data_IF_381704877326
#
_entry.id   IF_381704877326
#
_cell.length_a   1.000
_cell.length_b   1.000
_cell.length_c   1.000
_cell.angle_alpha   90.00
_cell.angle_beta   90.00
_cell.angle_gamma   90.00
#
_symmetry.space_group_name_H-M   'P 1'
#
loop_
_entity.id
_entity.type
_entity.pdbx_description
1 polymer ?
#
# COMPACT_ATOMS: atom_id res chain seq x y z
N UNK A 1 3.81 11.13 23.86
CA UNK A 1 2.24 11.10 23.27
C UNK A 1 2.40 9.51 22.54
N UNK A 2 1.54 8.78 23.23
CA UNK A 2 1.05 7.12 22.90
C UNK A 2 0.32 7.27 21.66
N UNK A 3 0.67 6.83 20.41
CA UNK A 3 -0.14 6.78 19.10
C UNK A 3 -1.66 6.18 19.92
N UNK A 4 -2.26 6.79 19.59
CA UNK A 4 -3.95 6.13 19.79
C UNK A 4 -4.25 4.99 18.86
N UNK A 5 -5.04 4.04 19.14
CA UNK A 5 -5.30 2.39 18.69
C UNK A 5 -6.47 3.03 17.88
N UNK A 6 -6.20 2.89 16.38
CA UNK A 6 -6.63 3.01 15.59
C UNK A 6 -7.79 1.51 15.02
N UNK A 7 -9.12 1.32 15.29
CA UNK A 7 -9.42 0.13 15.18
C UNK A 7 -9.72 0.50 13.46
N UNK A 8 -9.70 -1.25 13.18
CA UNK A 8 -10.26 -1.02 11.56
C UNK A 8 -11.19 -2.35 11.56
N UNK A 9 -12.10 -2.32 10.64
CA UNK A 9 -12.94 -3.51 10.39
C UNK A 9 -12.73 -4.64 9.43
N UNK A 10 -12.54 -5.28 10.19
CA UNK A 10 -11.93 -6.68 9.20
C UNK A 10 -12.52 -7.22 8.35
N UNK A 11 -14.00 -6.89 8.28
CA UNK A 11 -14.80 -6.75 6.74
C UNK A 11 -14.55 -5.91 6.02
N UNK A 12 -13.60 -4.90 5.95
CA UNK A 12 -13.61 -3.63 4.79
C UNK A 12 -12.12 -4.40 4.57
N UNK A 13 -11.28 -5.20 5.47
CA UNK A 13 -9.80 -5.52 4.92
C UNK A 13 -9.67 -7.04 4.51
N UNK A 14 -8.46 -6.90 3.56
CA UNK A 14 -7.81 -7.94 3.38
C UNK A 14 -6.90 -8.13 4.09
N UNK A 15 -6.49 -9.38 4.87
CA UNK A 15 -4.99 -9.92 5.57
C UNK A 15 -4.26 -11.19 4.55
N UNK A 16 -3.51 -10.45 4.26
CA UNK A 16 -2.98 -11.50 3.35
C UNK A 16 -1.61 -12.34 4.35
N UNK A 17 -1.40 -13.95 4.37
CA UNK A 17 -0.50 -14.80 5.24
C UNK A 17 1.30 -13.44 5.76
N UNK A 18 1.24 -12.78 4.40
CA UNK A 18 2.77 -11.85 4.91
C UNK A 18 1.95 -10.63 6.06
N UNK A 19 1.21 -10.86 6.48
CA UNK A 19 0.56 -9.67 7.37
C UNK A 19 0.30 -8.51 7.08
N UNK A 20 0.10 -8.69 5.55
CA UNK A 20 -0.22 -7.31 5.42
C UNK A 20 -2.24 -6.72 5.54
N UNK A 21 -2.31 -5.66 5.19
CA UNK A 21 -4.02 -5.41 5.72
C UNK A 21 -4.22 -4.32 4.65
N UNK A 22 -4.97 -4.84 3.82
CA UNK A 22 -5.31 -3.83 2.40
C UNK A 22 -6.70 -3.54 2.61
N UNK A 23 -7.70 -2.31 2.40
CA UNK A 23 -8.92 -2.09 2.24
C UNK A 23 -9.21 -2.42 0.95
N UNK A 24 -10.22 -2.90 1.01
CA UNK A 24 -11.08 -3.37 0.06
C UNK A 24 -11.38 -1.76 -0.98
N UNK A 25 -11.58 -1.42 -0.45
CA UNK A 25 -11.66 0.11 -1.15
C UNK A 25 -10.50 0.67 -1.78
N UNK A 26 -9.67 0.24 -1.74
CA UNK A 26 -8.31 0.81 -2.14
C UNK A 26 -8.15 0.49 -3.47
N UNK A 27 -7.54 1.54 -4.37
CA UNK A 27 -7.10 1.39 -6.51
C UNK A 27 -6.04 0.66 -6.48
N UNK A 28 -5.93 -0.42 -6.52
CA UNK A 28 -4.33 -0.95 -7.21
C UNK A 28 -4.22 -0.93 -8.46
N UNK A 29 -3.68 -0.24 -8.88
CA UNK A 29 -3.17 -0.73 -10.53
C UNK A 29 -2.00 -1.16 -10.91
N UNK A 30 -1.96 -2.06 -11.62
CA UNK A 30 -0.84 -3.11 -12.22
C UNK A 30 -0.39 -3.70 -10.60
N UNK A 31 -1.32 -4.44 -9.95
CA UNK A 31 -0.80 -5.10 -8.97
C UNK A 31 0.59 -5.99 -8.75
N UNK A 32 1.07 -6.55 -10.10
CA UNK A 32 2.11 -7.00 -10.79
C UNK A 32 3.34 -6.23 -10.58
N UNK A 33 2.83 -5.30 -10.79
CA UNK A 33 4.43 -4.03 -10.17
C UNK A 33 3.94 -3.79 -8.91
N UNK A 34 3.74 -4.37 -7.88
CA UNK A 34 3.09 -3.67 -6.42
C UNK A 34 3.55 -4.81 -5.65
N UNK A 35 4.51 -4.25 -5.23
CA UNK A 35 5.66 -5.44 -3.48
C UNK A 35 5.36 -4.93 -2.61
N UNK A 36 4.18 -5.74 -1.90
CA UNK A 36 4.39 -5.07 -0.37
C UNK A 36 5.35 -6.05 0.51
N UNK A 37 6.13 -5.98 1.74
CA UNK A 37 7.28 -6.38 2.23
C UNK A 37 6.70 -6.99 3.25
N UNK A 38 5.44 -7.24 3.56
CA UNK A 38 5.23 -7.69 5.27
C UNK A 38 4.12 -6.29 5.95
N UNK A 39 3.63 -6.92 6.68
CA UNK A 39 2.89 -5.83 7.76
C UNK A 39 2.87 -4.53 7.43
N UNK A 40 2.35 -4.63 6.14
CA UNK A 40 2.20 -2.95 5.15
C UNK A 40 0.13 -2.93 5.66
N UNK A 41 0.17 -1.49 6.21
CA UNK A 41 -1.31 -1.19 6.36
C UNK A 41 -1.88 -0.14 5.04
N UNK A 42 -2.61 -0.90 4.50
CA UNK A 42 -3.59 0.14 3.19
C UNK A 42 -4.70 0.77 4.19
N UNK A 43 -5.10 2.29 4.14
CA UNK A 43 -6.50 2.29 4.60
C UNK A 43 -7.31 2.85 3.14
N UNK A 44 -8.35 3.24 3.31
CA UNK A 44 -9.32 2.87 2.26
C UNK A 44 -8.99 4.29 1.55
N UNK A 45 -9.28 4.00 0.17
CA UNK A 45 -9.28 5.32 -1.00
C UNK A 45 -7.67 5.63 -0.95
N UNK A 46 -7.05 4.86 -1.05
CA UNK A 46 -5.63 4.87 -0.98
C UNK A 46 -5.50 4.44 -2.66
N UNK A 47 -4.62 4.92 -3.74
CA UNK A 47 -4.47 4.51 -5.08
C UNK A 47 -2.94 4.73 -5.09
N UNK A 48 -2.33 3.32 -5.37
CA UNK A 48 -1.27 2.91 -5.53
C UNK A 48 -1.52 2.59 -6.69
N UNK A 49 -0.96 3.26 -7.84
CA UNK A 49 -0.45 3.38 -9.25
C UNK A 49 1.02 2.46 -9.51
N UNK A 50 0.62 1.07 -9.82
CA UNK A 50 1.50 0.22 -10.19
C UNK A 50 1.83 -0.08 -11.54
N UNK A 51 1.09 0.48 -12.84
CA UNK A 51 0.87 0.45 -14.17
C UNK A 51 1.42 1.00 -14.67
N UNK A 52 2.03 2.24 -14.21
CA UNK A 52 3.59 3.08 -14.72
C UNK A 52 4.66 2.48 -14.43
N UNK A 53 4.87 2.55 -13.34
CA UNK A 53 6.59 1.73 -12.67
C UNK A 53 6.72 0.77 -11.58
N UNK A 54 7.35 0.00 -11.16
CA UNK A 54 7.05 -1.18 -9.88
C UNK A 54 7.34 0.27 -8.56
N UNK A 55 6.27 -0.12 -7.69
CA UNK A 55 6.03 0.61 -6.46
C UNK A 55 6.40 -0.58 -5.59
N UNK A 56 7.20 -0.18 -4.48
CA UNK A 56 8.09 -1.18 -3.26
C UNK A 56 7.73 -0.66 -2.42
N UNK A 57 6.66 -1.21 -1.53
CA UNK A 57 6.66 -0.56 -0.25
C UNK A 57 7.83 -1.32 1.21
N UNK A 58 8.22 -0.87 1.35
CA UNK A 58 8.75 -1.24 3.24
C UNK A 58 7.92 -2.01 4.02
N UNK A 59 8.92 -2.70 4.83
CA UNK A 59 7.75 -3.30 6.13
C UNK A 59 7.42 -2.45 6.96
N UNK A 60 6.10 -2.79 7.52
CA UNK A 60 5.61 -1.63 8.69
C UNK A 60 5.47 -0.55 8.26
N UNK A 61 4.75 -0.42 7.20
CA UNK A 61 4.60 0.71 6.33
C UNK A 61 2.93 0.97 6.38
N UNK A 62 2.82 2.06 6.53
CA UNK A 62 1.58 2.59 6.85
C UNK A 62 1.11 3.57 5.72
N UNK A 63 -0.33 2.86 4.56
CA UNK A 63 -0.12 4.33 3.50
C UNK A 63 -1.62 4.75 4.48
N UNK A 64 -1.88 5.85 4.72
CA UNK A 64 -2.80 6.78 5.07
C UNK A 64 -4.21 7.02 4.14
N UNK A 65 -5.23 7.10 4.70
CA UNK A 65 -6.87 7.34 3.48
C UNK A 65 -6.44 8.70 2.90
N UNK A 66 -7.09 8.47 1.61
CA UNK A 66 -6.93 9.06 0.50
C UNK A 66 -5.45 9.79 0.02
N UNK A 67 -4.24 8.44 0.21
CA UNK A 67 -3.21 9.16 -0.48
C UNK A 67 -3.17 8.22 -2.03
N UNK A 68 -2.31 9.04 -2.48
CA UNK A 68 -2.21 8.97 -3.95
C UNK A 68 -0.38 8.68 -4.47
N UNK A 69 -0.03 7.17 -4.40
CA UNK A 69 1.13 6.69 -4.82
C UNK A 69 0.92 6.71 -6.51
N UNK A 70 1.84 7.61 -6.78
CA UNK A 70 2.26 7.61 -7.90
C UNK A 70 3.86 7.61 -8.59
N UNK A 71 3.96 6.71 -9.24
CA UNK A 71 6.04 6.29 -8.98
C UNK A 71 5.96 7.25 -10.09
N UNK A 72 7.60 7.16 -10.35
CA UNK A 72 8.62 8.41 -10.94
C UNK A 72 8.30 7.79 -12.28
N UNK A 73 8.00 8.98 -13.06
CA UNK A 73 8.42 8.62 -14.72
C UNK A 73 9.57 8.07 -15.08
N UNK A 74 10.64 8.66 -14.44
CA UNK A 74 12.11 8.65 -14.42
C UNK A 74 12.59 7.25 -13.94
N UNK A 75 12.61 6.23 -14.85
CA UNK A 75 14.00 4.86 -14.31
C UNK A 75 15.03 5.60 -14.52
N UNK A 76 15.47 5.51 -12.92
CA UNK A 76 16.84 5.56 -12.99
C UNK A 76 17.21 4.36 -13.01
N UNK A 77 18.06 3.78 -14.55
CA UNK A 77 18.53 2.62 -14.56
C UNK A 77 19.77 2.85 -13.67
N UNK A 78 19.74 1.60 -13.31
CA UNK A 78 21.43 1.69 -12.09
C UNK A 78 22.37 2.03 -12.95
N UNK A 79 23.16 2.68 -12.94
CA UNK A 79 24.59 3.09 -13.45
C UNK A 79 25.22 1.90 -13.97
#
# INVERSE_FOLDING_TARGET
MEPQDIYYNKAEYVETASGNKVSRQTVLCGSQNIVLHGKVIVQSDAIIRGDLANVRTGRYCIISKNVVIRPPFKKFSKG
#
